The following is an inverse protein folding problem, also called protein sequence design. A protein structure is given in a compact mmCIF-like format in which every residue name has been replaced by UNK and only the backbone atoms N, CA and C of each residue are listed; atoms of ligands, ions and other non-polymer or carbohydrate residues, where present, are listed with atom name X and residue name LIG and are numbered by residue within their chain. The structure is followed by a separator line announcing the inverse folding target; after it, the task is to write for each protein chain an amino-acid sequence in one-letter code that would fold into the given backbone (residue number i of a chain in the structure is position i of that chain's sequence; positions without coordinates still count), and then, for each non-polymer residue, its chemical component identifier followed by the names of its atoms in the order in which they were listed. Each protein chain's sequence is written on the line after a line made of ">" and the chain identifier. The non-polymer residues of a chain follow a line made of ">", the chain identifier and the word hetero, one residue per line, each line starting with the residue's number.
data_IF_637236050167
#
_entry.id   IF_637236050167
#
_cell.length_a   1.000
_cell.length_b   1.000
_cell.length_c   1.000
_cell.angle_alpha   90.00
_cell.angle_beta   90.00
_cell.angle_gamma   90.00
#
_symmetry.space_group_name_H-M   'P 1'
#
loop_
_entity.id
_entity.type
_entity.pdbx_description
1 polymer ?
#
# COMPACT_ATOMS: atom_id res chain seq x y z
N UNK A 1 -13.52 22.79 8.46
CA UNK A 1 -13.43 22.37 7.23
C UNK A 1 -14.18 20.92 6.94
N UNK A 2 -14.59 20.27 5.85
CA UNK A 2 -14.97 19.14 5.59
C UNK A 2 -13.61 18.11 5.89
N UNK A 3 -14.02 17.27 6.29
CA UNK A 3 -13.24 16.23 6.59
C UNK A 3 -13.12 14.69 6.56
N UNK A 4 -12.22 14.17 6.15
CA UNK A 4 -11.95 13.00 5.16
C UNK A 4 -10.67 12.14 6.46
N UNK A 5 -11.65 10.83 7.62
CA UNK A 5 -11.02 9.75 7.64
C UNK A 5 -10.54 8.67 6.81
N UNK A 6 -9.09 8.69 7.21
CA UNK A 6 -8.44 7.40 6.51
C UNK A 6 -8.38 6.25 7.87
N UNK A 7 -8.50 5.42 7.47
CA UNK A 7 -8.45 4.18 8.48
C UNK A 7 -7.87 2.95 7.83
N UNK A 8 -6.75 2.37 8.35
CA UNK A 8 -5.90 1.32 7.85
C UNK A 8 -4.94 0.77 8.51
N UNK A 9 -3.86 0.45 8.29
CA UNK A 9 -2.69 -0.10 9.14
C UNK A 9 -1.43 1.34 9.07
N UNK A 10 -1.93 2.63 8.98
CA UNK A 10 -0.97 3.85 8.77
C UNK A 10 0.14 3.74 10.06
N UNK A 11 0.11 3.33 11.22
CA UNK A 11 0.73 2.81 11.91
C UNK A 11 2.15 1.57 11.92
N UNK A 12 1.90 0.93 10.64
CA UNK A 12 2.58 -0.41 10.39
C UNK A 12 3.36 0.47 9.64
N UNK A 13 5.20 -0.23 9.31
CA UNK A 13 5.69 0.38 7.99
C UNK A 13 5.09 -0.55 7.01
N UNK A 14 5.33 0.50 5.79
CA UNK A 14 4.66 -0.70 4.21
C UNK A 14 4.06 0.69 3.22
N UNK A 15 3.78 0.06 2.39
CA UNK A 15 2.99 0.56 1.20
C UNK A 15 2.01 1.67 1.45
N UNK A 16 1.03 0.92 1.87
CA UNK A 16 -0.90 1.06 1.89
C UNK A 16 -0.42 2.26 3.51
N UNK A 17 0.58 2.04 4.72
CA UNK A 17 0.66 3.14 5.08
C UNK A 17 1.57 4.42 4.93
N UNK A 18 2.07 4.60 4.26
CA UNK A 18 3.30 5.53 3.20
C UNK A 18 1.92 6.31 2.10
N UNK A 19 1.08 5.20 1.45
CA UNK A 19 0.19 6.27 1.22
C UNK A 19 -0.77 7.13 1.53
N UNK A 20 -1.74 6.35 3.01
CA UNK A 20 -2.19 7.04 3.81
C UNK A 20 -1.51 8.12 4.30
N UNK A 21 -0.35 8.28 4.64
CA UNK A 21 0.22 9.55 5.47
C UNK A 21 0.47 10.41 4.41
N UNK A 22 0.62 10.07 2.91
CA UNK A 22 1.16 11.16 1.75
C UNK A 22 -0.32 11.84 1.41
N UNK A 23 -1.56 11.16 1.61
CA UNK A 23 -2.84 11.73 1.23
C UNK A 23 -3.78 12.97 2.65
N UNK A 24 -2.98 12.09 3.44
CA UNK A 24 -3.85 12.50 5.01
C UNK A 24 -2.77 14.07 4.90
N UNK A 25 -1.74 14.36 4.78
CA UNK A 25 -0.62 15.66 4.53
C UNK A 25 -0.87 16.81 3.27
N UNK A 26 -1.69 15.74 2.26
CA UNK A 26 -2.03 16.36 1.14
C UNK A 26 -3.71 16.30 0.68
N UNK A 27 -4.49 16.65 2.01
CA UNK A 27 -5.97 16.63 1.44
C UNK A 27 -6.39 17.20 0.15
N UNK A 28 -7.55 17.49 -0.42
CA UNK A 28 -8.25 18.31 -1.27
C UNK A 28 -8.03 19.43 -0.98
N UNK A 29 -8.09 20.54 -1.82
CA UNK A 29 -7.96 21.96 -1.80
C UNK A 29 -9.36 22.19 -0.87
N UNK A 30 -9.16 22.66 0.49
CA UNK A 30 -10.85 23.04 1.23
C UNK A 30 -10.89 22.01 2.62
N UNK A 31 -10.46 20.68 2.58
CA UNK A 31 -10.35 19.45 3.25
C UNK A 31 -9.66 19.52 4.29
N UNK A 32 -9.51 18.49 5.14
CA UNK A 32 -9.08 18.38 6.61
C UNK A 32 -8.50 16.82 6.37
N UNK A 33 -7.63 16.17 6.92
CA UNK A 33 -7.58 15.31 6.78
C UNK A 33 -6.66 14.30 8.32
N UNK A 34 -7.84 13.09 8.45
CA UNK A 34 -7.18 12.93 9.72
C UNK A 34 -7.41 11.34 9.76
N UNK A 35 -5.82 10.40 10.25
CA UNK A 35 -5.77 9.28 10.31
C UNK A 35 -6.05 8.30 11.28
N UNK A 36 -6.37 7.15 10.93
CA UNK A 36 -6.90 6.27 12.30
C UNK A 36 -6.31 4.75 12.33
N UNK A 37 -5.26 4.25 13.06
CA UNK A 37 -4.76 3.15 12.76
C UNK A 37 -5.37 2.05 13.69
N UNK A 38 -5.96 1.15 12.71
CA UNK A 38 -7.03 -0.35 12.99
C UNK A 38 -5.84 -1.29 13.06
N UNK A 39 -4.69 -1.39 12.63
CA UNK A 39 -3.08 -2.23 13.50
C UNK A 39 -2.31 -2.22 13.60
N UNK A 40 -1.87 -2.96 14.76
CA UNK A 40 -0.22 -2.85 14.99
C UNK A 40 0.37 -4.32 14.39
N UNK A 41 1.83 -4.11 14.02
CA UNK A 41 2.61 -5.03 14.30
C UNK A 41 2.75 -6.18 16.05
N UNK A 42 3.32 -7.10 15.89
CA UNK A 42 2.92 -7.83 17.05
C UNK A 42 1.93 -9.48 17.41
N UNK A 43 1.45 -9.72 18.10
CA UNK A 43 0.86 -10.80 18.96
C UNK A 43 -0.79 -10.38 18.25
N UNK A 44 -1.67 -11.56 17.96
CA UNK A 44 -3.06 -11.57 18.11
C UNK A 44 -3.83 -11.17 18.79
N UNK A 45 -3.44 -10.66 20.17
CA UNK A 45 -3.86 -10.18 20.62
C UNK A 45 -3.92 -8.21 20.87
N UNK A 46 -2.48 -8.04 20.52
CA UNK A 46 -2.39 -6.36 20.50
C UNK A 46 -3.09 -6.11 18.96
N UNK A 47 -3.37 -6.87 18.07
CA UNK A 47 -4.24 -6.65 16.72
C UNK A 47 -5.36 -6.22 17.18
N UNK A 48 -6.00 -7.53 17.88
CA UNK A 48 -7.36 -7.39 18.28
C UNK A 48 -7.30 -6.08 19.31
N UNK A 49 -6.89 -5.45 19.98
CA UNK A 49 -7.27 -4.46 20.84
C UNK A 49 -7.11 -3.22 19.88
N UNK A 50 -5.59 -3.37 19.11
CA UNK A 50 -6.30 -1.64 18.63
C UNK A 50 -7.29 -1.87 17.22
N UNK A 51 -7.53 -2.58 16.78
CA UNK A 51 -8.81 -2.98 16.15
C UNK A 51 -9.65 -2.79 17.18
N UNK A 52 -10.07 -3.27 17.90
CA UNK A 52 -11.29 -2.55 19.09
C UNK A 52 -11.13 -1.15 19.65
N UNK A 53 -10.07 -0.52 19.83
CA UNK A 53 -9.27 0.86 20.18
C UNK A 53 -10.01 1.70 18.80
N UNK A 54 -9.34 1.27 17.69
CA UNK A 54 -9.80 2.49 16.38
C UNK A 54 -11.43 2.34 16.27
N UNK A 55 -12.30 0.85 16.56
CA UNK A 55 -13.33 0.54 16.51
C UNK A 55 -14.46 1.83 17.44
N UNK A 56 -14.06 1.81 18.61
CA UNK A 56 -14.58 2.36 19.65
C UNK A 56 -14.49 4.09 19.51
N UNK A 57 -13.57 4.60 18.98
CA UNK A 57 -13.06 5.83 18.44
C UNK A 57 -14.09 5.90 17.11
N UNK A 58 -13.61 5.40 16.10
CA UNK A 58 -15.02 5.23 15.08
C UNK A 58 -16.37 5.99 15.26
N UNK A 59 -16.80 5.02 16.80
CA UNK A 59 -17.98 5.19 17.45
C UNK A 59 -17.88 6.32 18.34
N UNK A 60 -17.27 6.90 18.73
CA UNK A 60 -17.12 8.26 19.88
C UNK A 60 -17.36 9.27 18.43
N UNK A 61 -16.49 9.59 17.47
CA UNK A 61 -16.29 10.31 16.55
C UNK A 61 -17.56 10.42 15.77
N UNK A 62 -18.60 9.47 15.28
CA UNK A 62 -19.84 9.59 14.76
C UNK A 62 -20.96 10.05 15.54
N UNK A 63 -20.90 9.58 16.90
CA UNK A 63 -21.92 10.53 17.79
C UNK A 63 -21.88 11.80 18.26
N UNK A 64 -20.01 12.64 18.16
CA UNK A 64 -19.93 13.87 18.58
C UNK A 64 -19.92 14.54 16.50
N UNK A 65 -20.87 15.67 17.36
CA UNK A 65 -21.26 16.63 15.61
C UNK A 65 -20.09 16.89 15.65
N UNK A 66 -18.80 17.74 16.55
CA UNK A 66 -17.48 17.93 15.92
C UNK A 66 -16.28 17.02 15.70
N UNK A 67 -16.31 16.01 16.11
CA UNK A 67 -15.07 15.06 15.61
C UNK A 67 -16.32 13.86 14.27
N UNK A 68 -17.09 14.71 14.38
CA UNK A 68 -17.82 13.29 12.87
C UNK A 68 -17.14 13.63 11.94
N UNK A 69 -16.52 12.94 11.06
CA UNK A 69 -15.80 12.90 9.41
C UNK A 69 -17.38 12.83 8.48
N UNK A 70 -17.06 13.58 7.55
CA UNK A 70 -17.92 14.02 6.48
C UNK A 70 -17.89 12.70 5.13
N UNK A 71 -16.78 12.45 5.61
CA UNK A 71 -15.51 10.87 4.56
C UNK A 71 -15.34 9.84 5.21
N UNK A 72 -15.65 8.58 5.26
CA UNK A 72 -14.37 7.96 5.69
C UNK A 72 -13.75 7.17 4.50
N UNK A 73 -12.75 7.16 4.16
CA UNK A 73 -11.39 6.38 3.77
C UNK A 73 -10.57 4.66 3.89
N UNK A 74 -11.37 3.79 3.63
CA UNK A 74 -10.77 2.32 4.69
C UNK A 74 -10.06 2.08 3.54
N UNK A 75 -8.77 1.49 3.60
CA UNK A 75 -7.55 1.17 2.86
C UNK A 75 -7.67 -0.49 3.69
N UNK A 76 -7.84 -1.06 2.55
CA UNK A 76 -7.82 -2.88 2.99
C UNK A 76 -6.94 -3.63 1.98
N UNK A 77 -6.41 -4.31 2.40
CA UNK A 77 -6.19 -5.38 1.83
C UNK A 77 -6.75 -6.69 1.19
N UNK A 78 -6.58 -7.78 0.57
CA UNK A 78 -6.86 -9.32 0.89
C UNK A 78 -7.33 -9.67 2.75
N UNK A 79 -7.76 -10.94 2.75
CA UNK A 79 -8.41 -11.42 3.82
C UNK A 79 -8.57 -10.81 5.14
N UNK A 80 -8.25 -11.24 6.02
CA UNK A 80 -8.22 -10.27 7.22
C UNK A 80 -8.12 -8.89 7.40
N UNK A 81 -7.44 -8.32 6.63
CA UNK A 81 -7.52 -7.00 5.95
C UNK A 81 -9.16 -6.63 6.33
N UNK A 82 -9.87 -6.85 4.99
CA UNK A 82 -11.39 -7.05 4.57
C UNK A 82 -11.60 -6.91 5.38
N UNK A 83 -11.65 -8.12 6.33
CA UNK A 83 -12.75 -8.38 7.40
C UNK A 83 -12.84 -7.77 8.80
N UNK A 84 -11.52 -7.01 8.85
CA UNK A 84 -12.19 -5.70 9.86
C UNK A 84 -12.33 -4.21 9.14
N UNK A 85 -12.02 -4.06 8.17
CA UNK A 85 -12.19 -2.84 7.31
C UNK A 85 -13.86 -3.02 7.17
N UNK A 86 -14.58 -4.15 6.97
CA UNK A 86 -15.84 -4.54 6.80
C UNK A 86 -16.96 -3.81 8.14
N UNK A 87 -16.02 -4.07 9.17
CA UNK A 87 -16.81 -3.70 10.21
C UNK A 87 -17.10 -1.94 10.30
N UNK A 88 -16.07 -1.06 9.97
CA UNK A 88 -15.71 0.36 10.08
C UNK A 88 -16.64 0.10 8.75
N UNK A 89 -17.26 0.23 7.23
CA UNK A 89 -17.96 0.24 6.72
C UNK A 89 -19.14 0.40 7.15
N UNK A 90 -19.48 -0.82 7.77
CA UNK A 90 -21.06 -0.90 8.33
C UNK A 90 -21.23 0.43 9.39
N UNK A 91 -20.35 0.54 10.81
CA UNK A 91 -20.68 1.68 11.53
C UNK A 91 -20.64 3.18 10.56
N UNK A 92 -20.04 3.24 9.90
CA UNK A 92 -19.87 4.80 8.71
C UNK A 92 -21.37 4.78 8.21
N UNK A 93 -21.70 3.70 7.54
CA UNK A 93 -22.85 3.77 6.70
C UNK A 93 -24.07 4.12 7.71
N UNK A 94 -24.67 3.11 8.90
CA UNK A 94 -25.17 3.33 9.83
C UNK A 94 -25.39 4.59 10.40
N UNK A 95 -23.67 5.29 10.93
CA UNK A 95 -24.04 6.64 11.25
C UNK A 95 -24.23 7.31 10.24
N UNK A 96 -24.47 7.38 8.67
CA UNK A 96 -24.52 8.08 7.96
C UNK A 96 -23.85 9.35 7.50
N UNK A 97 -22.57 8.60 7.27
CA UNK A 97 -21.65 9.10 6.84
C UNK A 97 -21.25 7.92 5.54
N UNK A 98 -21.08 8.57 4.70
CA UNK A 98 -20.33 8.10 2.99
C UNK A 98 -18.52 7.18 3.53
N UNK A 99 -18.50 6.56 2.47
CA UNK A 99 -17.59 5.66 2.89
C UNK A 99 -16.78 5.05 1.37
N UNK A 100 -16.11 5.10 1.55
CA UNK A 100 -14.95 4.56 0.29
C UNK A 100 -14.29 3.69 0.88
N UNK A 101 -14.21 2.29 0.09
CA UNK A 101 -13.00 1.02 0.16
C UNK A 101 -12.30 1.01 -0.67
N UNK A 102 -10.73 1.43 -0.55
CA UNK A 102 -9.85 1.09 -1.30
C UNK A 102 -9.28 -0.08 -1.14
N UNK A 103 -8.74 -0.84 -2.80
CA UNK A 103 -8.68 -2.28 -2.24
C UNK A 103 -6.82 -1.60 -2.94
N UNK A 104 -5.91 -2.55 -2.38
CA UNK A 104 -4.79 -1.95 -2.67
C UNK A 104 -3.96 -3.17 -2.50
N UNK A 105 -4.66 -4.56 -2.67
CA UNK A 105 -4.30 -6.09 -2.90
C UNK A 105 -3.20 -6.35 -3.91
N UNK A 106 -2.60 -6.94 -4.72
CA UNK A 106 -2.02 -7.62 -6.10
C UNK A 106 -2.83 -8.72 -6.17
N UNK A 107 -3.33 -9.31 -4.91
CA UNK A 107 -4.03 -10.95 -5.20
C UNK A 107 -5.44 -10.68 -4.93
N UNK A 108 -6.30 -9.85 -4.95
CA UNK A 108 -7.45 -9.90 -4.38
C UNK A 108 -8.35 -10.88 -5.21
N UNK A 109 -8.17 -10.69 -6.31
CA UNK A 109 -8.94 -11.25 -7.58
C UNK A 109 -8.64 -12.61 -7.01
N UNK A 110 -7.50 -13.51 -6.66
CA UNK A 110 -7.44 -14.57 -6.47
C UNK A 110 -7.67 -15.02 -4.84
N UNK A 111 -7.94 -13.83 -4.02
CA UNK A 111 -8.54 -14.02 -2.64
C UNK A 111 -9.63 -14.24 -3.33
N UNK A 112 -10.55 -13.45 -3.90
CA UNK A 112 -12.30 -13.75 -3.82
C UNK A 112 -12.47 -15.13 -4.90
N UNK A 113 -11.60 -15.72 -5.66
CA UNK A 113 -11.37 -17.08 -6.53
C UNK A 113 -12.14 -16.72 -7.55
N UNK A 114 -13.63 -17.17 -7.85
CA UNK A 114 -14.11 -16.41 -9.37
C UNK A 114 -15.10 -15.33 -8.91
N UNK A 115 -15.84 -15.24 -10.13
CA UNK A 115 -17.30 -13.99 -10.10
C UNK A 115 -18.45 -14.27 -9.47
N UNK A 116 -18.11 -15.56 -9.47
CA UNK A 116 -19.34 -16.49 -9.08
C UNK A 116 -19.38 -17.38 -7.52
N UNK A 117 -17.84 -17.53 -7.02
CA UNK A 117 -17.71 -17.21 -5.65
C UNK A 117 -18.70 -16.76 -4.66
N UNK A 118 -18.69 -18.05 -3.43
CA UNK A 118 -19.30 -16.99 -2.59
C UNK A 118 -19.17 -16.12 -2.01
N UNK A 119 -17.86 -15.50 -1.92
CA UNK A 119 -16.96 -14.60 -1.48
C UNK A 119 -17.21 -13.37 -2.50
N UNK A 120 -16.94 -13.48 -3.47
CA UNK A 120 -17.32 -12.35 -4.40
C UNK A 120 -18.83 -11.64 -4.29
N UNK A 121 -20.20 -12.78 -4.34
CA UNK A 121 -21.26 -12.72 -4.23
C UNK A 121 -21.21 -11.68 -2.98
N UNK A 122 -21.07 -12.31 -1.72
CA UNK A 122 -21.05 -11.89 -0.52
C UNK A 122 -20.46 -10.46 -0.50
N UNK A 123 -19.27 -10.17 -1.22
CA UNK A 123 -18.13 -9.19 -1.01
C UNK A 123 -19.70 -7.83 -1.47
N UNK A 124 -19.64 -8.33 -2.98
CA UNK A 124 -20.85 -7.37 -3.81
C UNK A 124 -21.55 -7.13 -2.75
N UNK A 125 -22.30 -8.38 -2.44
CA UNK A 125 -23.77 -7.78 -1.70
C UNK A 125 -23.48 -6.67 -0.63
N UNK A 126 -22.00 -7.16 -0.20
CA UNK A 126 -22.23 -6.28 1.21
C UNK A 126 -21.72 -4.51 0.90
N UNK A 127 -20.71 -4.57 -0.22
CA UNK A 127 -20.76 -3.10 -0.55
C UNK A 127 -21.83 -2.23 -1.08
N UNK A 128 -22.44 -3.07 -1.66
CA UNK A 128 -23.89 -2.38 -1.97
C UNK A 128 -24.69 -2.10 -0.73
N UNK A 129 -25.22 -3.03 0.34
CA UNK A 129 -26.04 -2.34 1.16
C UNK A 129 -25.24 -1.91 2.01
N UNK A 130 -23.87 -1.34 2.25
CA UNK A 130 -23.50 -0.29 2.86
C UNK A 130 -23.00 0.74 1.95
N UNK A 131 -23.73 0.87 0.60
CA UNK A 131 -23.61 1.89 -0.22
C UNK A 131 -22.14 2.26 -0.23
N UNK A 132 -21.21 1.56 -0.13
CA UNK A 132 -19.44 1.86 -0.20
C UNK A 132 -19.08 2.16 -1.94
N UNK A 133 -18.44 3.15 -1.98
CA UNK A 133 -17.92 3.39 -3.35
C UNK A 133 -16.59 2.87 -3.33
N UNK A 134 -16.38 1.65 -4.30
CA UNK A 134 -14.84 1.33 -4.43
C UNK A 134 -13.53 1.82 -5.00
N UNK A 135 -12.73 1.96 -4.19
CA UNK A 135 -11.43 2.07 -5.51
C UNK A 135 -10.54 1.30 -5.54
N UNK A 136 -10.02 0.86 -6.45
CA UNK A 136 -8.76 0.01 -6.84
C UNK A 136 -7.65 0.98 -7.77
N UNK A 137 -6.28 0.49 -7.76
CA UNK A 137 -5.12 0.75 -7.95
C UNK A 137 -4.83 1.45 -9.61
N UNK A 138 -5.20 0.83 -10.26
CA UNK A 138 -5.30 0.90 -11.92
C UNK A 138 -6.43 0.72 -12.40
N UNK A 139 -6.37 1.06 -13.61
CA UNK A 139 -7.57 0.25 -14.92
C UNK A 139 -7.53 -0.93 -15.28
N UNK A 140 -5.85 -1.45 -15.14
CA UNK A 140 -6.72 -3.08 -15.26
C UNK A 140 -6.92 -3.81 -13.79
N UNK A 141 -6.79 -2.93 -13.00
CA UNK A 141 -7.48 -4.25 -11.70
C UNK A 141 -8.80 -3.74 -11.45
N UNK A 142 -9.51 -2.35 -12.02
CA UNK A 142 -10.78 -1.99 -12.43
C UNK A 142 -11.17 -2.90 -13.82
N UNK A 143 -11.07 -2.90 -14.56
CA UNK A 143 -11.37 -4.24 -15.87
C UNK A 143 -11.02 -6.06 -14.82
N UNK A 144 -10.12 -5.87 -14.13
CA UNK A 144 -10.24 -7.35 -13.09
C UNK A 144 -11.84 -7.44 -12.03
N UNK A 145 -11.77 -6.47 -11.85
CA UNK A 145 -12.23 -6.49 -10.52
C UNK A 145 -13.81 -6.19 -10.30
N UNK A 146 -14.38 -5.32 -11.31
CA UNK A 146 -15.67 -4.54 -11.72
C UNK A 146 -16.63 -6.22 -12.12
N UNK A 147 -16.02 -7.30 -12.44
CA UNK A 147 -17.33 -8.53 -12.50
C UNK A 147 -17.37 -8.81 -11.18
N UNK A 148 -16.19 -9.02 -10.35
CA UNK A 148 -16.16 -9.26 -8.44
C UNK A 148 -17.37 -8.54 -7.85
N UNK A 149 -16.94 -7.62 -7.87
CA UNK A 149 -17.21 -6.80 -7.01
C UNK A 149 -18.75 -5.55 -7.04
N UNK A 150 -18.90 -4.97 -8.52
CA UNK A 150 -19.34 -4.52 -8.96
C UNK A 150 -18.49 -3.26 -9.30
N UNK A 151 -19.41 -2.31 -9.79
CA UNK A 151 -18.64 -1.07 -10.37
C UNK A 151 -17.37 -0.30 -8.99
N UNK A 152 -16.24 0.43 -9.57
CA UNK A 152 -15.10 0.70 -9.36
C UNK A 152 -14.34 1.68 -9.64
N UNK A 153 -13.75 2.39 -9.29
CA UNK A 153 -13.06 3.37 -9.64
C UNK A 153 -11.87 3.34 -9.51
N UNK A 154 -10.57 3.02 -10.69
CA UNK A 154 -9.17 3.28 -10.64
C UNK A 154 -8.88 4.99 -10.51
N UNK A 155 -7.70 4.75 -9.09
CA UNK A 155 -7.08 5.52 -8.84
C UNK A 155 -5.81 5.40 -8.64
N UNK A 156 -4.57 6.08 -8.95
CA UNK A 156 -3.07 5.77 -8.54
C UNK A 156 -2.92 5.85 -7.24
N UNK A 157 -1.66 5.08 -6.21
CA UNK A 157 -1.05 5.49 -5.48
C UNK A 157 -0.91 6.83 -5.74
N UNK A 158 -0.71 7.97 -4.94
CA UNK A 158 0.21 9.04 -4.66
C UNK A 158 1.38 8.57 -4.43
N UNK A 159 2.15 9.53 -4.99
CA UNK A 159 3.82 9.66 -4.79
C UNK A 159 4.20 10.98 -4.30
N UNK A 160 5.21 10.51 -3.00
CA UNK A 160 5.54 11.98 -2.26
C UNK A 160 6.10 13.21 -3.15
N UNK A 161 5.86 14.13 -2.67
CA UNK A 161 6.29 15.10 -3.90
C UNK A 161 7.72 15.22 -3.50
N UNK A 162 8.23 15.79 -2.50
CA UNK A 162 9.61 15.27 -2.45
C UNK A 162 10.59 14.02 -3.31
N UNK A 163 9.75 12.93 -3.69
CA UNK A 163 10.51 12.53 -5.12
C UNK A 163 10.38 12.99 -6.07
N UNK A 164 11.70 13.43 -6.26
CA UNK A 164 11.81 14.25 -7.82
C UNK A 164 13.30 13.61 -8.48
N UNK A 165 13.07 13.78 -9.75
CA UNK A 165 14.79 13.98 -10.53
C UNK A 165 15.31 14.61 -9.63
N UNK A 166 17.23 14.18 -9.93
CA UNK A 166 18.01 14.87 -9.99
C UNK A 166 18.61 14.75 -10.75
N UNK A 167 18.82 16.32 -11.22
CA UNK A 167 21.12 15.96 -11.96
C UNK A 167 22.20 15.74 -11.79
N UNK A 168 21.95 14.23 -10.70
CA UNK A 168 23.39 13.41 -10.85
C UNK A 168 23.60 12.39 -11.81
N UNK A 169 24.65 12.13 -12.07
CA UNK A 169 24.88 11.32 -13.02
C UNK A 169 24.68 9.67 -12.25
N UNK A 170 24.04 8.96 -12.91
CA UNK A 170 23.58 7.60 -12.17
C UNK A 170 25.10 6.45 -12.26
N UNK A 171 25.02 6.21 -11.20
CA UNK A 171 26.02 4.69 -10.92
C UNK A 171 26.15 4.30 -12.30
N UNK A 172 27.14 3.17 -12.58
CA UNK A 172 27.18 2.39 -13.93
C UNK A 172 26.91 1.04 -13.04
N UNK A 173 26.21 0.34 -13.87
CA UNK A 173 26.27 -0.86 -13.57
C UNK A 173 25.38 -1.03 -12.13
N UNK A 174 24.73 -0.04 -11.53
CA UNK A 174 23.80 -0.67 -9.95
C UNK A 174 22.20 -0.42 -10.06
N UNK A 175 21.97 -1.97 -9.83
CA UNK A 175 20.59 -2.31 -9.42
C UNK A 175 20.42 -2.23 -8.26
N UNK A 176 19.10 -1.78 -7.95
CA UNK A 176 18.27 -1.64 -6.53
C UNK A 176 17.09 -2.86 -6.79
N UNK A 177 17.13 -2.98 -5.58
CA UNK A 177 15.93 -3.88 -5.08
C UNK A 177 15.49 -2.85 -3.61
N UNK A 178 14.30 -2.42 -3.77
CA UNK A 178 13.49 -1.92 -2.64
C UNK A 178 12.31 -2.80 -2.19
N UNK A 179 12.23 -2.91 -0.90
CA UNK A 179 11.24 -4.51 -0.42
C UNK A 179 11.55 -4.71 0.97
N UNK A 180 10.52 -4.94 1.55
CA UNK A 180 10.69 -5.91 2.60
C UNK A 180 11.06 -7.30 2.28
N UNK A 181 11.64 -8.10 3.22
CA UNK A 181 12.76 -9.33 3.06
C UNK A 181 11.00 -10.03 3.27
N UNK A 182 10.19 -10.45 2.15
CA UNK A 182 9.40 -11.38 2.54
C UNK A 182 8.86 -12.74 1.09
N UNK A 183 8.35 -13.64 1.08
CA UNK A 183 8.71 -14.35 0.32
C UNK A 183 8.15 -13.54 -1.56
N UNK A 184 6.82 -13.02 -1.08
CA UNK A 184 6.62 -12.35 -2.30
C UNK A 184 7.35 -11.05 -3.09
N UNK A 185 7.82 -10.75 -1.92
CA UNK A 185 9.24 -9.79 -2.50
C UNK A 185 10.23 -10.55 -3.55
N UNK A 186 10.74 -11.36 -3.12
CA UNK A 186 11.61 -12.07 -4.24
C UNK A 186 13.18 -12.12 -4.25
N UNK A 187 13.32 -11.30 -2.81
CA UNK A 187 14.88 -11.32 -2.61
C UNK A 187 15.65 -12.42 -3.01
N UNK A 188 15.40 -13.51 -2.78
CA UNK A 188 16.30 -14.69 -3.33
C UNK A 188 16.42 -14.79 -4.92
N UNK A 189 15.53 -14.50 -5.80
CA UNK A 189 15.22 -14.41 -7.18
C UNK A 189 16.17 -13.54 -7.98
N UNK A 190 15.75 -12.29 -7.02
CA UNK A 190 16.73 -11.13 -6.96
C UNK A 190 18.35 -11.01 -7.06
N UNK A 191 19.16 -11.67 -6.35
CA UNK A 191 20.34 -12.09 -5.94
C UNK A 191 20.55 -13.53 -7.00
N UNK A 192 19.83 -14.36 -7.27
CA UNK A 192 20.15 -15.08 -8.19
C UNK A 192 19.86 -14.48 -9.85
N UNK A 193 19.39 -13.68 -9.95
CA UNK A 193 19.39 -12.61 -11.49
C UNK A 193 20.55 -12.29 -11.56
N UNK A 194 21.17 -10.87 -10.27
CA UNK A 194 21.77 -10.33 -10.16
C UNK A 194 23.32 -11.04 -10.32
N UNK A 195 23.24 -12.75 -9.79
CA UNK A 195 24.33 -13.47 -10.14
C UNK A 195 24.48 -14.00 -11.83
N UNK A 196 23.92 -14.37 -12.62
CA UNK A 196 23.96 -14.38 -13.83
C UNK A 196 23.74 -13.07 -14.47
N UNK A 197 23.36 -11.66 -14.16
CA UNK A 197 24.51 -10.71 -14.90
C UNK A 197 25.76 -10.36 -14.84
N UNK A 198 26.00 -10.51 -13.18
CA UNK A 198 27.36 -10.54 -12.95
C UNK A 198 28.35 -11.83 -14.00
N UNK A 199 27.74 -12.84 -14.13
CA UNK A 199 28.65 -13.41 -15.31
C UNK A 199 29.29 -12.48 -16.83
N UNK A 200 28.36 -11.52 -16.59
CA UNK A 200 28.33 -11.05 -18.59
C UNK A 200 29.16 -9.39 -17.44
N UNK A 201 28.54 -8.59 -16.42
CA UNK A 201 29.22 -7.46 -15.72
C UNK A 201 29.52 -7.99 -15.00
N UNK A 202 30.71 -7.98 -14.23
CA UNK A 202 31.48 -8.42 -13.00
C UNK A 202 31.50 -7.09 -12.07
N UNK A 203 31.52 -6.42 -12.77
CA UNK A 203 31.11 -4.98 -11.74
C UNK A 203 29.77 -4.55 -11.59
N UNK A 204 28.78 -5.47 -11.65
CA UNK A 204 27.64 -4.86 -10.58
C UNK A 204 27.39 -4.84 -9.44
N UNK A 205 26.75 -3.38 -8.91
CA UNK A 205 26.72 -3.93 -7.69
C UNK A 205 25.18 -3.87 -7.54
N UNK A 206 24.60 -4.29 -6.05
CA UNK A 206 23.60 -3.81 -6.27
C UNK A 206 23.16 -3.67 -4.58
N UNK A 207 22.02 -2.84 -4.20
CA UNK A 207 21.70 -2.64 -3.61
C UNK A 207 20.39 -2.77 -2.91
N UNK A 208 19.93 -3.89 -1.54
CA UNK A 208 18.64 -4.24 -1.33
C UNK A 208 18.22 -3.62 0.10
N UNK A 209 17.03 -3.71 0.35
CA UNK A 209 16.57 -3.23 1.44
C UNK A 209 15.75 -4.62 2.13
N UNK A 210 15.22 -4.44 3.29
CA UNK A 210 14.53 -5.59 3.74
C UNK A 210 15.52 -6.79 4.76
N UNK A 211 17.02 -6.77 3.80
CA UNK A 211 17.79 -7.70 4.23
C UNK A 211 18.81 -7.00 4.67
N UNK A 212 19.92 -7.25 5.78
CA UNK A 212 20.44 -6.31 6.45
C UNK A 212 22.31 -7.39 6.34
N UNK A 213 22.26 -8.86 6.23
CA UNK A 213 23.23 -9.38 6.10
C UNK A 213 23.68 -10.28 4.38
N UNK A 214 24.64 -10.09 4.15
CA UNK A 214 24.49 -10.91 2.69
C UNK A 214 26.41 -10.82 2.73
N UNK A 215 26.14 -12.52 2.22
CA UNK A 215 28.13 -13.34 2.17
C UNK A 215 28.33 -12.59 0.82
N UNK A 216 27.85 -11.51 -0.01
CA UNK A 216 28.33 -11.69 -1.09
C UNK A 216 28.64 -9.87 -1.03
N UNK A 217 30.23 -10.09 -1.70
CA UNK A 217 30.96 -8.38 -1.03
C UNK A 217 30.14 -7.52 -2.31
N UNK A 218 29.33 -7.97 -3.39
CA UNK A 218 29.08 -7.35 -4.19
C UNK A 218 27.38 -6.55 -4.37
N UNK A 219 26.83 -7.19 -2.62
CA UNK A 219 25.75 -6.40 -2.66
C UNK A 219 25.26 -6.01 -1.30
N UNK A 220 25.15 -5.25 -1.37
CA UNK A 220 24.95 -4.02 -0.05
C UNK A 220 23.39 -4.50 0.17
N UNK A 221 23.33 -5.41 1.66
CA UNK A 221 22.34 -5.37 2.46
C UNK A 221 22.27 -4.26 3.07
N UNK A 222 21.23 -3.16 2.96
CA UNK A 222 20.64 -1.83 3.64
C UNK A 222 19.74 -1.90 4.95
N UNK A 223 18.98 -3.33 5.14
CA UNK A 223 18.10 -3.12 6.54
C UNK A 223 16.97 -2.47 5.83
N UNK A 224 16.54 -1.44 6.73
CA UNK A 224 15.64 -0.82 6.82
C UNK A 224 16.24 0.34 6.36
N UNK A 225 15.99 1.21 5.48
CA UNK A 225 16.87 2.91 5.62
C UNK A 225 15.46 3.79 6.13
N UNK A 226 16.64 5.04 6.12
CA UNK A 226 15.47 6.14 5.73
C UNK A 226 15.14 6.63 4.59
N UNK A 227 14.55 8.02 4.69
CA UNK A 227 13.66 8.53 3.54
C UNK A 227 14.60 9.07 2.86
N UNK A 228 15.95 9.62 3.30
CA UNK A 228 17.18 10.41 2.81
C UNK A 228 17.61 9.38 1.61
N UNK A 229 18.03 8.33 2.72
CA UNK A 229 18.66 7.11 1.75
C UNK A 229 17.63 6.49 0.92
N UNK A 230 16.37 5.96 0.79
CA UNK A 230 15.57 5.92 -0.27
C UNK A 230 15.63 6.78 -1.34
N UNK A 231 15.53 7.83 -0.95
CA UNK A 231 15.84 8.98 -2.38
C UNK A 231 16.89 9.22 -3.48
N UNK A 232 18.22 9.00 -2.17
CA UNK A 232 19.73 8.94 -3.12
C UNK A 232 19.33 7.47 -3.85
N UNK A 233 18.87 6.36 -3.48
CA UNK A 233 19.37 5.45 -4.24
C UNK A 233 18.15 5.51 -5.19
N UNK A 234 16.96 5.97 -5.36
CA UNK A 234 16.27 5.99 -6.73
C UNK A 234 16.80 7.08 -7.03
N UNK A 235 17.34 8.03 -6.72
CA UNK A 235 18.25 9.31 -7.88
C UNK A 235 19.62 8.43 -8.55
N UNK A 236 20.28 7.91 -7.57
CA UNK A 236 21.59 7.42 -8.56
C UNK A 236 21.63 5.97 -9.26
N UNK A 237 20.94 4.85 -8.88
CA UNK A 237 20.86 3.57 -8.83
C UNK A 237 20.44 3.81 -10.65
N UNK A 238 21.00 2.77 -11.98
CA UNK A 238 20.91 2.29 -12.54
C UNK A 238 19.80 1.73 -13.34
N UNK A 239 19.10 1.01 -12.60
CA UNK A 239 17.70 -0.02 -12.98
C UNK A 239 17.16 -0.33 -11.49
N UNK A 240 15.97 -0.70 -11.67
CA UNK A 240 15.01 -0.64 -10.63
C UNK A 240 14.68 -2.27 -10.94
N UNK A 241 15.48 -3.09 -10.06
CA UNK A 241 14.50 -4.43 -10.30
C UNK A 241 13.35 -4.86 -9.06
N UNK A 242 12.50 -5.18 -9.37
CA UNK A 242 11.26 -5.23 -8.81
C UNK A 242 10.84 -7.04 -9.44
N UNK A 243 11.25 -7.79 -8.33
CA UNK A 243 11.20 -9.42 -8.84
C UNK A 243 9.89 -10.18 -8.15
N UNK A 244 9.23 -8.96 -7.53
CA UNK A 244 7.73 -9.44 -6.73
C UNK A 244 6.61 -10.17 -7.55
N UNK A 245 6.24 -11.34 -6.97
CA UNK A 245 5.69 -12.62 -7.34
C UNK A 245 4.01 -11.91 -7.46
N UNK A 246 3.76 -10.67 -6.96
CA UNK A 246 2.17 -10.23 -6.79
C UNK A 246 2.42 -8.65 -6.35
N UNK A 247 2.03 -7.76 -7.04
CA UNK A 247 1.57 -6.36 -6.67
C UNK A 247 0.11 -5.65 -7.19
N UNK A 248 0.08 -4.80 -6.18
CA UNK A 248 -1.37 -3.82 -6.69
C UNK A 248 -0.66 -2.53 -7.54
N UNK A 249 -0.25 -2.02 -6.92
CA UNK A 249 0.61 -1.08 -7.92
C UNK A 249 1.90 -0.95 -6.68
N UNK A 250 2.71 -1.22 -6.99
CA UNK A 250 4.17 -0.99 -6.42
C UNK A 250 4.20 0.74 -6.64
N UNK A 251 4.31 0.94 -4.58
CA UNK A 251 5.26 2.64 -5.16
C UNK A 251 6.30 2.56 -5.62
N UNK A 252 7.22 1.69 -4.79
CA UNK A 252 8.86 1.72 -5.72
C UNK A 252 8.96 2.33 -6.72
N UNK A 253 7.89 1.49 -7.86
CA UNK A 253 8.07 1.64 -9.59
C UNK A 253 7.72 3.15 -9.86
N UNK A 254 6.55 3.62 -9.24
CA UNK A 254 5.94 4.70 -8.80
C UNK A 254 7.09 5.64 -8.99
N UNK A 255 7.62 5.56 -7.39
CA UNK A 255 9.06 6.56 -7.43
C UNK A 255 10.08 6.68 -7.97
N UNK A 256 10.36 5.25 -8.55
CA UNK A 256 11.72 5.34 -9.61
C UNK A 256 11.31 5.80 -10.76
N UNK A 257 10.04 5.99 -11.43
CA UNK A 257 9.68 6.64 -12.66
C UNK A 257 9.53 8.07 -12.73
N UNK A 258 9.49 8.20 -11.22
CA UNK A 258 9.31 9.70 -11.02
C UNK A 258 10.65 10.25 -10.82
N UNK A 259 11.90 9.74 -10.28
CA UNK A 259 12.82 10.21 -10.55
C UNK A 259 13.68 9.80 -12.01
N UNK A 260 13.21 9.37 -12.56
CA UNK A 260 13.70 9.06 -14.14
C UNK A 260 14.61 7.51 -13.84
N UNK A 261 14.48 6.75 -13.24
CA UNK A 261 14.66 5.69 -13.28
C UNK A 261 14.37 4.03 -14.06
#
# INVERSE_FOLDING_TARGET
>A
MPKVLHIGPCDTPGGMANVMQILAEHPPEGWEAELLSSHVTGSPWAKWRAYRKARNTLVQMLKGPALRPDVVHLHTAADWSWWRKRRFAQLTHKGGVPNIVHIHSGQFDTWLGTPDSKRSRALKTFLQANKSHTVVLSKEWKQVLEQYIGPVHAMNNPVDANIRPRSVERDRFHLLLLGRNDPVKGHNFGIQVSEKVREVYPQLQVSMTGISISPHTWLSAKGWIEESEKLHLLQTATLLLVPSAFEGQPLVVLEALTCGL
#
